data_IF_647292728464
#
_entry.id   IF_647292728464
#
_cell.length_a   1.000
_cell.length_b   1.000
_cell.length_c   1.000
_cell.angle_alpha   90.00
_cell.angle_beta   90.00
_cell.angle_gamma   90.00
#
_symmetry.space_group_name_H-M   'P 1'
#
loop_
_entity.id
_entity.type
_entity.pdbx_description
1 polymer ?
#
# COMPACT_ATOMS: atom_id res chain seq x y z
N UNK A 1 -17.77 10.85 -4.71
CA UNK A 1 -16.98 9.47 -4.03
C UNK A 1 -17.08 8.87 -5.27
N UNK A 2 -16.28 8.41 -6.18
CA UNK A 2 -16.11 7.51 -7.29
C UNK A 2 -15.27 6.35 -7.02
N UNK A 3 -16.68 5.38 -7.92
CA UNK A 3 -16.38 4.28 -8.28
C UNK A 3 -15.79 3.91 -9.40
N UNK A 4 -14.96 3.40 -9.50
CA UNK A 4 -14.06 2.62 -11.02
C UNK A 4 -14.18 1.20 -10.77
N UNK A 5 -14.83 0.67 -11.84
CA UNK A 5 -14.36 -0.60 -12.51
C UNK A 5 -12.81 -0.64 -13.33
N UNK A 6 -11.90 -1.10 -12.79
CA UNK A 6 -10.89 -1.08 -13.51
C UNK A 6 -9.98 -2.35 -13.19
N UNK A 7 -8.84 -2.67 -13.49
CA UNK A 7 -7.59 -2.95 -12.73
C UNK A 7 -6.85 -1.93 -12.16
N UNK A 8 -6.69 -2.43 -10.68
CA UNK A 8 -6.21 -1.17 -9.64
C UNK A 8 -5.19 -0.50 -9.98
N UNK A 9 -3.95 -1.45 -10.58
CA UNK A 9 -3.13 -1.49 -10.51
C UNK A 9 -2.17 -0.33 -11.76
N UNK A 10 -3.07 -0.97 -12.78
CA UNK A 10 -3.36 -0.35 -14.36
C UNK A 10 -3.92 1.15 -13.83
N UNK A 11 -4.95 1.04 -13.30
CA UNK A 11 -5.63 2.40 -12.88
C UNK A 11 -4.45 3.50 -12.13
N UNK A 12 -3.78 3.11 -11.02
CA UNK A 12 -2.67 3.68 -10.23
C UNK A 12 -1.82 4.04 -10.68
N UNK A 13 -1.16 3.16 -11.74
CA UNK A 13 -0.11 3.86 -13.17
C UNK A 13 -0.55 4.83 -13.97
N UNK A 14 -1.48 4.77 -14.36
CA UNK A 14 -1.92 5.98 -15.50
C UNK A 14 -1.76 7.23 -14.93
N UNK A 15 -1.70 8.01 -16.42
CA UNK A 15 -0.61 9.18 -15.64
C UNK A 15 -1.95 10.19 -15.55
N UNK A 16 -3.23 9.99 -15.67
CA UNK A 16 -3.95 11.08 -15.35
C UNK A 16 -4.96 11.01 -13.42
N UNK A 17 -4.35 9.52 -13.06
CA UNK A 17 -3.96 9.64 -11.68
C UNK A 17 -3.20 10.39 -10.80
N UNK A 18 -3.46 11.72 -10.03
CA UNK A 18 -2.46 12.55 -9.46
C UNK A 18 -3.07 12.98 -7.89
N UNK A 19 -4.64 12.29 -7.69
CA UNK A 19 -4.79 12.17 -6.12
C UNK A 19 -4.06 11.51 -4.86
N UNK A 20 -3.74 11.96 -3.84
CA UNK A 20 -3.02 11.52 -2.44
C UNK A 20 -4.31 11.24 -2.00
N UNK A 21 -4.00 9.93 -0.91
CA UNK A 21 -4.96 9.49 -0.22
C UNK A 21 -3.95 9.19 1.61
N UNK A 22 -5.08 9.58 2.40
CA UNK A 22 -4.24 9.69 4.01
C UNK A 22 -4.98 8.32 4.17
N UNK A 23 -5.76 7.64 3.72
CA UNK A 23 -5.97 5.94 3.99
C UNK A 23 -6.24 5.00 2.83
N UNK A 24 -5.24 4.44 2.70
CA UNK A 24 -5.26 3.46 1.72
C UNK A 24 -5.72 1.66 2.13
N UNK A 25 -6.39 1.15 1.58
CA UNK A 25 -6.87 -0.19 1.77
C UNK A 25 -6.31 -1.14 0.89
N UNK A 26 -5.39 -2.23 0.82
CA UNK A 26 -4.66 -3.01 0.01
C UNK A 26 -5.01 -4.84 0.36
N UNK A 27 -6.09 -5.14 -0.23
CA UNK A 27 -6.45 -6.04 0.20
C UNK A 27 -6.78 -6.98 -1.29
N UNK A 28 -5.25 -7.47 -1.81
CA UNK A 28 -5.30 -8.53 -3.47
C UNK A 28 -5.86 -9.13 -2.92
N UNK A 29 -6.23 -10.43 -3.99
CA UNK A 29 -6.17 -11.97 -3.80
C UNK A 29 -4.78 -12.48 -3.23
N UNK A 30 -4.70 -13.10 -2.15
CA UNK A 30 -3.49 -13.88 -1.82
C UNK A 30 -2.09 -14.34 -2.71
N UNK A 31 -2.59 -14.73 -3.59
CA UNK A 31 -2.05 -15.59 -4.67
C UNK A 31 -1.09 -14.91 -5.18
N UNK A 32 -0.77 -14.00 -5.26
CA UNK A 32 -0.37 -13.38 -6.38
C UNK A 32 0.52 -12.32 -5.76
N UNK A 33 1.63 -11.67 -7.11
CA UNK A 33 2.47 -10.49 -6.98
C UNK A 33 1.84 -8.84 -6.44
N UNK A 34 0.48 -9.06 -6.07
CA UNK A 34 0.16 -7.91 -6.35
C UNK A 34 0.08 -6.89 -5.01
N UNK A 35 0.11 -7.65 -3.88
CA UNK A 35 0.59 -6.55 -2.47
C UNK A 35 2.31 -5.84 -2.63
N UNK A 36 3.15 -6.55 -3.14
CA UNK A 36 4.05 -5.85 -3.69
C UNK A 36 4.00 -4.55 -5.21
N UNK A 37 3.27 -4.65 -6.12
CA UNK A 37 2.87 -3.76 -7.04
C UNK A 37 2.02 -2.80 -6.57
N UNK A 38 1.21 -2.85 -5.80
CA UNK A 38 0.34 -1.88 -5.06
C UNK A 38 0.99 -1.16 -4.53
N UNK A 39 1.97 -1.84 -3.47
CA UNK A 39 2.91 -0.69 -2.61
C UNK A 39 3.88 -0.01 -3.65
N UNK A 40 4.41 -0.64 -4.52
CA UNK A 40 5.51 -0.01 -4.88
C UNK A 40 4.50 0.88 -6.37
N UNK A 41 3.42 0.75 -6.45
CA UNK A 41 3.24 1.91 -7.65
C UNK A 41 2.72 3.48 -6.40
N UNK A 42 2.22 2.42 -5.13
CA UNK A 42 1.54 4.18 -4.32
C UNK A 42 2.98 4.50 -3.99
N UNK A 43 3.97 4.18 -3.52
CA UNK A 43 5.28 5.31 -3.35
C UNK A 43 5.74 5.98 -4.41
N UNK A 44 5.78 5.10 -5.81
CA UNK A 44 6.47 5.60 -7.16
C UNK A 44 5.34 6.82 -7.51
N UNK A 45 4.54 6.58 -7.81
CA UNK A 45 3.39 7.52 -7.61
C UNK A 45 3.33 8.68 -6.78
N UNK A 46 3.48 8.46 -5.71
CA UNK A 46 4.19 9.97 -4.55
C UNK A 46 2.29 9.60 -4.65
N UNK A 47 1.07 8.73 -4.43
CA UNK A 47 0.15 8.56 -4.07
C UNK A 47 -0.25 9.11 -2.55
N UNK A 48 0.75 8.94 -1.91
CA UNK A 48 0.37 9.13 -0.51
C UNK A 48 0.69 10.13 0.21
N UNK A 49 -0.41 10.23 0.99
CA UNK A 49 0.16 12.08 1.73
C UNK A 49 1.66 11.54 2.86
N UNK A 50 1.75 12.41 3.73
CA UNK A 50 2.94 12.22 5.19
C UNK A 50 1.54 12.00 5.77
N UNK A 51 2.01 10.89 6.73
CA UNK A 51 1.51 10.31 7.56
C UNK A 51 0.32 9.43 7.59
N UNK A 52 -0.49 9.24 5.84
CA UNK A 52 -1.10 8.16 5.50
C UNK A 52 -0.95 6.60 5.83
N UNK A 53 -1.83 5.95 6.16
CA UNK A 53 -2.01 4.66 6.90
C UNK A 53 -2.65 4.04 5.85
N UNK A 54 -1.68 2.88 5.64
CA UNK A 54 -1.95 1.53 4.77
C UNK A 54 -2.10 0.40 5.56
N UNK A 55 -3.76 0.12 4.93
CA UNK A 55 -4.09 -1.40 5.89
C UNK A 55 -3.99 -2.29 4.81
N UNK A 56 -3.11 -3.24 5.39
CA UNK A 56 -2.81 -4.52 4.31
C UNK A 56 -3.06 -5.54 4.51
N UNK A 57 -4.06 -6.87 4.28
CA UNK A 57 -4.37 -8.10 4.50
C UNK A 57 -3.37 -9.03 3.29
N UNK A 58 -2.75 -9.78 4.28
CA UNK A 58 -2.04 -11.05 3.56
C UNK A 58 -2.36 -12.14 4.45
N UNK A 59 -2.18 -13.36 3.47
CA UNK A 59 -2.51 -14.71 4.31
C UNK A 59 -1.05 -15.08 5.00
N UNK A 60 -1.27 -15.68 6.15
CA UNK A 60 -0.38 -15.77 7.24
C UNK A 60 0.62 -16.73 6.93
N UNK A 61 0.94 -17.33 5.96
CA UNK A 61 1.60 -17.99 5.53
C UNK A 61 2.69 -17.48 4.40
N UNK A 62 2.24 -16.31 3.97
CA UNK A 62 2.71 -15.89 3.00
C UNK A 62 4.12 -15.01 3.26
N UNK A 63 5.39 -14.77 2.85
CA UNK A 63 6.41 -14.45 2.75
C UNK A 63 5.92 -13.02 3.65
N UNK A 64 7.20 -12.24 4.03
CA UNK A 64 7.27 -11.16 4.54
C UNK A 64 7.26 -9.62 3.31
N UNK A 65 6.30 -9.63 3.70
CA UNK A 65 5.77 -7.99 2.56
C UNK A 65 7.07 -7.05 2.55
N UNK A 66 7.76 -6.95 0.91
CA UNK A 66 8.80 -5.76 0.96
C UNK A 66 8.00 -4.21 1.17
N UNK A 67 8.31 -3.49 2.18
CA UNK A 67 7.78 -2.26 2.34
C UNK A 67 8.80 -0.81 2.03
N UNK A 68 8.45 0.19 1.42
CA UNK A 68 9.01 0.83 1.50
C UNK A 68 10.22 1.34 2.75
N UNK A 69 11.10 2.18 2.73
CA UNK A 69 11.81 2.15 4.44
C UNK A 69 11.29 3.53 4.69
N UNK A 70 10.38 4.10 4.52
CA UNK A 70 9.51 5.19 5.04
C UNK A 70 8.11 4.86 5.54
N UNK A 71 7.96 3.43 4.98
CA UNK A 71 6.99 3.19 6.29
C UNK A 71 6.98 2.33 7.35
N UNK A 72 6.46 3.10 8.42
CA UNK A 72 6.73 1.90 10.14
C UNK A 72 5.53 0.79 10.14
N UNK A 73 5.83 0.11 10.58
CA UNK A 73 4.71 -0.53 11.12
C UNK A 73 4.05 -0.66 12.13
N UNK A 74 2.72 0.13 12.91
CA UNK A 74 2.03 0.42 13.68
C UNK A 74 1.31 -0.96 14.13
N UNK A 75 0.84 -1.83 13.69
CA UNK A 75 0.54 -3.40 13.91
C UNK A 75 0.53 -4.03 13.03
N UNK A 76 0.46 -5.50 13.71
CA UNK A 76 0.88 -6.57 12.96
C UNK A 76 -0.29 -7.24 13.97
N UNK A 77 -1.09 -8.29 12.74
CA UNK A 77 -2.44 -9.08 13.92
C UNK A 77 -2.26 -10.14 13.05
N UNK A 78 -2.25 -11.67 13.43
CA UNK A 78 -3.07 -12.58 13.24
C UNK A 78 -4.55 -13.07 13.58
N UNK A 79 -5.51 -13.46 12.77
CA UNK A 79 -6.83 -13.93 12.96
C UNK A 79 -7.23 -15.08 11.95
N UNK A 80 -7.14 -15.83 12.43
CA UNK A 80 -7.20 -17.68 11.40
C UNK A 80 -6.41 -17.76 10.41
N UNK A 81 -6.48 -17.48 9.17
CA UNK A 81 -6.04 -17.65 7.98
C UNK A 81 -5.45 -16.49 7.31
N UNK A 82 -5.46 -15.22 8.66
CA UNK A 82 -5.31 -14.23 7.96
C UNK A 82 -4.49 -12.92 8.23
N UNK A 83 -3.34 -12.78 8.30
CA UNK A 83 -2.62 -11.49 8.93
C UNK A 83 -3.13 -10.15 8.48
N UNK A 84 -3.37 -8.84 9.33
CA UNK A 84 -3.69 -7.74 8.84
C UNK A 84 -2.50 -6.80 9.65
N UNK A 85 -2.00 -5.78 8.74
CA UNK A 85 -0.87 -5.11 9.10
C UNK A 85 -1.05 -3.69 8.48
N UNK A 86 -0.60 -2.69 9.69
CA UNK A 86 -1.07 -1.31 9.48
C UNK A 86 -0.01 -0.83 9.37
N UNK A 87 0.40 -0.03 8.39
CA UNK A 87 1.90 0.98 8.30
C UNK A 87 1.54 2.44 8.64
N UNK A 88 2.21 2.90 8.97
CA UNK A 88 2.55 4.95 8.57
C UNK A 88 3.32 5.32 7.83
N UNK A 89 2.76 5.83 6.61
CA UNK A 89 3.99 6.55 5.64
C UNK A 89 4.90 7.65 6.36
N UNK A 90 6.01 7.67 6.55
CA UNK A 90 6.67 8.68 6.88
C UNK A 90 6.82 9.89 5.88
N UNK A 91 7.11 11.03 6.23
CA UNK A 91 7.67 12.07 4.98
C UNK A 91 9.43 11.49 4.30
N UNK A 92 9.77 10.99 3.26
CA UNK A 92 11.09 11.12 2.84
C UNK A 92 12.04 12.26 3.30
N UNK A 93 12.49 12.31 4.61
CA UNK A 93 12.92 13.24 4.57
C UNK A 93 14.89 13.42 3.85
N UNK A 94 15.06 12.88 3.21
CA UNK A 94 15.72 13.02 1.96
C UNK A 94 15.48 14.13 0.90
N UNK A 95 15.91 15.41 1.57
CA UNK A 95 16.86 16.55 1.16
C UNK A 95 16.66 16.16 -0.68
N UNK A 96 15.96 16.77 -1.54
CA UNK A 96 15.65 17.69 -2.87
C UNK A 96 16.86 18.71 -2.69
N UNK A 97 18.24 17.85 -3.01
CA UNK A 97 19.41 17.72 -3.05
C UNK A 97 20.13 18.47 -5.08
#
# INVERSE_FOLDING_TARGET
>A
MDLINDDAIKYLVSTQFNKKFDIVFVDPPFNSNLHEAAIQVLEEKHLLNVDAKIYVENDVNASELLVPKNWSQIRNQVAGQVRFMLYSREANLELDK
#
